data_IF_322574246168
#
_entry.id   IF_322574246168
#
_cell.length_a   1.000
_cell.length_b   1.000
_cell.length_c   1.000
_cell.angle_alpha   90.00
_cell.angle_beta   90.00
_cell.angle_gamma   90.00
#
_symmetry.space_group_name_H-M   'P 1'
#
loop_
_entity.id
_entity.type
_entity.pdbx_description
1 polymer ?
#
# COMPACT_ATOMS: atom_id res chain seq x y z
N UNK A 1 10.30 -5.32 53.88
CA UNK A 1 10.88 -6.05 53.32
C UNK A 1 11.28 -5.17 52.05
N UNK A 2 12.27 -6.27 51.14
CA UNK A 2 13.27 -5.68 50.12
C UNK A 2 12.91 -5.21 48.98
N UNK A 3 13.52 -4.19 48.94
CA UNK A 3 13.36 -3.58 47.38
C UNK A 3 13.38 -4.17 45.94
N UNK A 4 12.55 -3.97 44.72
CA UNK A 4 13.19 -4.18 43.97
C UNK A 4 12.31 -2.68 43.02
N UNK A 5 13.52 -1.87 42.87
CA UNK A 5 14.09 -0.67 41.69
C UNK A 5 13.96 -1.42 40.49
N UNK A 6 13.66 0.00 39.48
CA UNK A 6 14.57 -0.10 38.72
C UNK A 6 13.49 -0.65 37.03
N UNK A 7 13.20 0.29 35.94
CA UNK A 7 13.65 1.50 35.39
C UNK A 7 12.68 2.79 35.04
N UNK A 8 12.58 3.91 35.27
CA UNK A 8 11.79 4.89 34.95
C UNK A 8 12.59 5.36 33.97
N UNK A 9 12.79 4.78 32.37
CA UNK A 9 13.69 5.35 31.12
C UNK A 9 13.14 5.41 29.82
N UNK A 10 11.55 4.77 29.68
CA UNK A 10 11.23 4.57 28.29
C UNK A 10 10.19 5.51 27.99
N UNK A 11 9.49 6.29 29.27
CA UNK A 11 8.21 7.26 29.13
C UNK A 11 8.12 8.40 28.71
N UNK A 12 9.57 8.65 28.53
CA UNK A 12 10.22 10.04 28.31
C UNK A 12 10.29 10.70 26.96
N UNK A 13 10.72 9.92 25.89
CA UNK A 13 11.01 10.08 24.26
C UNK A 13 9.74 10.02 23.43
N UNK A 14 8.61 9.48 23.84
CA UNK A 14 7.24 9.16 23.04
C UNK A 14 6.06 10.11 23.33
N UNK A 15 6.56 11.50 23.52
CA UNK A 15 5.71 11.99 24.03
C UNK A 15 5.66 13.91 23.47
N UNK A 16 6.29 14.10 21.97
CA UNK A 16 5.77 15.59 21.53
C UNK A 16 5.42 15.10 20.37
N UNK A 17 5.48 14.18 19.05
CA UNK A 17 4.78 14.98 17.85
C UNK A 17 3.61 13.76 17.76
N UNK A 18 1.87 14.28 17.34
CA UNK A 18 0.98 13.53 17.34
C UNK A 18 0.69 13.17 19.05
N UNK A 19 -0.69 14.38 19.21
CA UNK A 19 -1.49 13.86 20.10
C UNK A 19 -2.67 12.68 20.13
N UNK A 20 -2.11 11.72 20.75
CA UNK A 20 -2.90 10.51 20.75
C UNK A 20 -4.20 10.79 21.45
N UNK A 21 -5.31 11.02 20.96
CA UNK A 21 -6.33 11.24 22.00
C UNK A 21 -6.87 9.24 22.15
N UNK A 22 -7.06 8.68 22.87
CA UNK A 22 -7.51 7.45 23.55
C UNK A 22 -8.54 7.18 23.42
N UNK A 23 -9.88 8.00 23.49
CA UNK A 23 -11.05 8.10 22.66
C UNK A 23 -11.72 8.40 21.45
N UNK A 24 -10.48 7.91 20.36
CA UNK A 24 -11.36 7.66 18.71
C UNK A 24 -11.94 6.46 18.53
N UNK A 25 -13.15 6.36 19.09
CA UNK A 25 -14.23 5.34 18.63
C UNK A 25 -15.12 6.36 18.59
N UNK A 26 -15.77 6.71 17.43
CA UNK A 26 -16.79 6.68 16.74
C UNK A 26 -16.95 6.77 15.00
N UNK A 27 -17.20 6.22 14.27
CA UNK A 27 -17.52 6.68 12.85
C UNK A 27 -17.17 8.07 12.34
N UNK A 28 -15.85 7.62 11.85
CA UNK A 28 -15.34 8.86 10.76
C UNK A 28 -16.31 8.69 9.56
N UNK A 29 -17.10 9.17 9.20
CA UNK A 29 -17.81 9.65 7.81
C UNK A 29 -16.09 9.67 7.12
N UNK A 30 -15.70 8.89 6.37
CA UNK A 30 -14.55 9.30 5.36
C UNK A 30 -15.13 10.41 4.34
N UNK A 31 -14.95 11.82 4.37
CA UNK A 31 -15.54 12.40 3.06
C UNK A 31 -13.94 12.25 2.31
N UNK A 32 -14.48 11.54 1.71
CA UNK A 32 -13.72 11.69 0.19
C UNK A 32 -12.56 12.03 0.34
N UNK A 33 -11.19 11.81 0.25
CA UNK A 33 -9.91 12.15 0.03
C UNK A 33 -9.93 12.03 -1.52
N UNK A 34 -10.32 12.65 -2.58
CA UNK A 34 -10.11 12.31 -3.86
C UNK A 34 -8.98 13.16 -4.27
N UNK A 35 -7.81 12.60 -3.60
CA UNK A 35 -6.39 13.54 -4.43
C UNK A 35 -6.98 14.03 -5.77
N UNK A 36 -6.81 15.13 -6.51
CA UNK A 36 -6.51 15.13 -7.55
C UNK A 36 -5.43 14.70 -8.18
N UNK A 37 -5.33 14.54 -9.66
CA UNK A 37 -4.05 14.29 -10.16
C UNK A 37 -2.68 15.35 -9.96
N UNK A 38 -3.22 16.89 -9.65
CA UNK A 38 -1.94 17.40 -10.36
C UNK A 38 -1.23 17.74 -8.76
N UNK A 39 -2.50 17.42 -7.82
CA UNK A 39 -2.11 17.17 -6.00
C UNK A 39 -0.86 16.54 -6.07
N UNK A 40 -1.47 15.12 -6.24
CA UNK A 40 -0.31 13.95 -6.01
C UNK A 40 0.85 14.14 -6.83
N UNK A 41 0.69 14.81 -8.20
CA UNK A 41 2.09 15.09 -8.74
C UNK A 41 2.99 15.84 -8.03
N UNK A 42 2.27 17.02 -7.70
CA UNK A 42 3.28 18.04 -6.94
C UNK A 42 3.85 17.63 -5.61
N UNK A 43 3.01 16.66 -5.10
CA UNK A 43 3.48 16.09 -3.75
C UNK A 43 4.83 15.09 -4.01
N UNK A 44 5.20 14.55 -4.90
CA UNK A 44 5.86 12.85 -5.89
C UNK A 44 6.75 13.81 -6.30
N UNK A 45 6.22 15.23 -7.03
CA UNK A 45 7.44 15.94 -7.90
C UNK A 45 8.72 16.90 -6.47
N UNK A 46 8.05 16.79 -5.00
CA UNK A 46 9.07 17.66 -4.04
C UNK A 46 9.81 16.32 -3.50
N UNK A 47 10.92 17.19 -3.21
CA UNK A 47 12.24 16.30 -2.53
C UNK A 47 11.31 15.97 -1.38
N UNK A 48 10.74 14.28 -1.43
CA UNK A 48 10.48 13.96 0.01
C UNK A 48 11.64 13.73 0.59
N UNK A 49 11.95 14.87 1.72
CA UNK A 49 12.73 13.98 3.24
C UNK A 49 12.21 13.15 4.10
N UNK A 50 12.05 11.97 3.44
CA UNK A 50 11.84 10.98 4.09
C UNK A 50 12.73 10.10 5.21
N UNK A 51 13.04 10.27 6.09
CA UNK A 51 14.74 9.70 7.05
C UNK A 51 13.97 8.56 6.99
N UNK A 52 13.61 7.29 6.30
CA UNK A 52 13.35 6.03 6.59
C UNK A 52 14.66 5.38 6.57
N UNK A 53 14.54 3.86 7.05
CA UNK A 53 15.91 3.13 7.00
C UNK A 53 15.93 2.84 5.25
N UNK A 54 15.05 2.90 4.88
CA UNK A 54 14.71 2.46 3.21
C UNK A 54 14.18 3.30 2.79
N UNK A 55 14.29 4.07 1.61
CA UNK A 55 13.98 5.03 0.29
C UNK A 55 14.42 5.20 -0.70
N UNK A 56 13.39 4.72 -1.73
CA UNK A 56 14.21 4.70 -2.89
C UNK A 56 13.14 4.82 -3.74
N UNK A 57 13.48 6.39 -4.80
CA UNK A 57 12.65 6.63 -5.50
C UNK A 57 13.82 7.33 -6.77
N UNK A 58 13.24 6.09 -7.87
CA UNK A 58 13.94 6.86 -9.30
C UNK A 58 12.96 7.30 -10.18
N UNK A 59 12.81 8.07 -11.54
CA UNK A 59 11.91 7.82 -12.76
C UNK A 59 12.33 7.00 -13.63
N UNK A 60 12.16 5.92 -14.52
CA UNK A 60 12.13 5.48 -15.40
C UNK A 60 11.08 5.78 -16.81
N UNK A 61 11.74 6.85 -17.57
CA UNK A 61 11.37 7.01 -18.84
C UNK A 61 10.74 6.43 -19.66
N UNK A 62 11.37 5.33 -19.90
CA UNK A 62 11.62 4.36 -21.01
C UNK A 62 10.56 2.69 -20.40
N UNK A 63 9.82 2.99 -18.89
CA UNK A 63 9.59 1.78 -18.33
C UNK A 63 8.29 1.21 -19.07
N UNK A 64 8.20 -0.24 -19.64
CA UNK A 64 7.34 -0.47 -20.25
C UNK A 64 6.07 -0.58 -19.71
N UNK A 65 5.20 -0.32 -20.48
CA UNK A 65 3.62 -0.70 -20.15
C UNK A 65 3.39 -2.34 -19.64
N UNK A 66 3.51 -2.84 -18.68
CA UNK A 66 3.10 -4.38 -18.33
C UNK A 66 2.26 -4.94 -19.28
N UNK A 67 1.49 -4.40 -19.52
CA UNK A 67 -0.21 -4.91 -19.76
C UNK A 67 -0.73 -6.12 -18.90
N UNK A 68 -1.65 -5.65 -17.99
CA UNK A 68 -2.45 -6.26 -17.63
C UNK A 68 -3.68 -6.90 -17.74
N UNK A 69 -2.68 -8.44 -17.68
CA UNK A 69 -4.09 -9.15 -17.92
C UNK A 69 -5.01 -9.90 -16.55
N UNK A 70 -5.97 -10.07 -16.51
CA UNK A 70 -6.64 -10.83 -15.63
C UNK A 70 -7.80 -12.03 -15.96
N UNK A 71 -7.84 -13.07 -15.41
CA UNK A 71 -8.43 -14.44 -15.47
C UNK A 71 -9.75 -13.68 -15.99
N UNK A 72 -11.42 -13.87 -16.90
CA UNK A 72 -12.09 -13.71 -16.82
C UNK A 72 -12.71 -12.29 -17.51
N UNK A 73 -11.84 -11.58 -17.34
CA UNK A 73 -11.53 -9.47 -17.82
C UNK A 73 -10.91 -9.57 -19.10
N UNK A 74 -9.69 -10.37 -19.47
CA UNK A 74 -8.88 -10.15 -20.49
C UNK A 74 -8.01 -9.08 -20.06
N UNK A 75 -7.50 -8.23 -21.36
CA UNK A 75 -6.43 -7.21 -20.97
C UNK A 75 -6.88 -6.08 -20.16
N UNK A 76 -6.21 -5.47 -19.38
CA UNK A 76 -7.13 -4.47 -18.44
C UNK A 76 -5.92 -3.32 -18.74
N UNK A 77 -6.85 -1.77 -19.70
CA UNK A 77 -6.13 -0.50 -19.81
C UNK A 77 -5.79 0.24 -18.20
N UNK A 78 -4.95 0.67 -18.15
CA UNK A 78 -4.62 1.32 -17.00
C UNK A 78 -4.50 3.04 -17.82
N UNK A 79 -5.14 4.44 -17.04
CA UNK A 79 -5.99 4.02 -15.86
C UNK A 79 -6.94 3.13 -16.07
N UNK A 80 -7.47 2.41 -14.80
CA UNK A 80 -8.63 1.58 -15.08
C UNK A 80 -9.93 3.04 -14.93
N UNK A 81 -10.94 2.40 -16.54
CA UNK A 81 -12.04 2.73 -16.44
C UNK A 81 -13.13 2.53 -15.44
N UNK A 82 -14.38 2.83 -15.28
CA UNK A 82 -15.07 3.25 -13.95
C UNK A 82 -15.62 1.44 -14.10
N UNK A 83 -15.98 0.72 -15.64
CA UNK A 83 -16.60 -0.49 -16.11
C UNK A 83 -15.31 -1.63 -15.65
N UNK A 84 -13.98 -1.14 -15.70
CA UNK A 84 -12.97 -2.38 -15.23
C UNK A 84 -12.80 -2.53 -13.65
N UNK A 85 -12.56 -1.21 -12.93
CA UNK A 85 -12.66 -1.00 -11.88
C UNK A 85 -13.86 -1.85 -11.05
N UNK A 86 -15.27 -1.75 -11.69
CA UNK A 86 -16.26 -2.65 -11.21
C UNK A 86 -15.99 -3.93 -11.35
N UNK A 87 -15.70 -4.30 -12.46
CA UNK A 87 -15.50 -5.65 -12.99
C UNK A 87 -14.07 -6.39 -11.73
N UNK A 88 -12.88 -5.67 -11.63
CA UNK A 88 -12.05 -6.18 -11.18
C UNK A 88 -12.60 -6.35 -9.53
N UNK A 89 -12.89 -5.71 -9.24
CA UNK A 89 -13.80 -5.75 -7.45
C UNK A 89 -14.71 -6.78 -7.59
N UNK A 90 -15.41 -7.19 -8.68
CA UNK A 90 -16.63 -8.76 -8.54
C UNK A 90 -15.25 -10.00 -9.00
N UNK A 91 -14.06 -9.66 -8.87
CA UNK A 91 -13.41 -11.11 -9.27
C UNK A 91 -12.42 -10.93 -7.60
N UNK A 92 -12.64 -9.65 -7.29
CA UNK A 92 -11.37 -9.73 -6.20
C UNK A 92 -11.99 -10.40 -4.99
N UNK A 93 -11.21 -10.92 -3.76
CA UNK A 93 -11.55 -11.05 -2.56
C UNK A 93 -11.45 -10.64 -1.22
N UNK A 94 -11.98 -10.34 -0.17
CA UNK A 94 -11.76 -10.11 1.17
C UNK A 94 -10.05 -10.64 1.37
N UNK A 95 -9.22 -9.41 1.70
CA UNK A 95 -8.16 -9.42 1.77
C UNK A 95 -7.57 -10.31 3.08
N UNK A 96 -7.22 -11.23 3.29
CA UNK A 96 -6.92 -11.70 4.64
C UNK A 96 -6.00 -10.88 5.83
N UNK A 97 -6.54 -11.12 7.04
CA UNK A 97 -5.23 -9.92 7.89
C UNK A 97 -4.62 -11.10 8.83
N UNK A 98 -3.53 -10.52 8.93
CA UNK A 98 -2.79 -10.87 10.00
C UNK A 98 -1.59 -11.58 9.53
N UNK A 99 0.03 -11.40 10.74
CA UNK A 99 0.94 -12.67 10.43
C UNK A 99 1.08 -13.71 9.89
N UNK A 100 2.02 -14.22 8.79
CA UNK A 100 1.35 -15.20 8.53
C UNK A 100 1.26 -16.78 8.98
N UNK A 101 1.50 -16.76 10.41
CA UNK A 101 1.46 -17.47 11.13
C UNK A 101 -0.52 -17.85 12.03
N UNK A 102 -1.11 -16.79 11.48
CA UNK A 102 -2.18 -16.47 12.23
C UNK A 102 -3.15 -15.46 10.96
N UNK A 103 -4.05 -15.91 10.00
CA UNK A 103 -4.92 -15.22 9.23
C UNK A 103 -6.09 -15.48 10.22
N UNK A 104 -6.60 -14.12 10.70
CA UNK A 104 -7.54 -13.72 11.25
C UNK A 104 -8.55 -13.27 10.37
N UNK A 105 -9.33 -13.57 9.97
CA UNK A 105 -10.59 -12.92 8.87
C UNK A 105 -10.94 -12.19 9.99
N UNK A 106 -10.75 -10.73 10.08
CA UNK A 106 -11.50 -9.79 10.96
C UNK A 106 -12.08 -9.11 10.03
N UNK A 107 -13.47 -9.11 9.77
CA UNK A 107 -14.61 -8.09 8.68
C UNK A 107 -14.39 -6.46 9.28
N UNK A 108 -14.44 -6.47 10.46
CA UNK A 108 -14.54 -5.19 11.15
C UNK A 108 -13.36 -4.21 10.22
N UNK A 109 -12.05 -4.52 10.16
CA UNK A 109 -10.82 -3.79 10.19
C UNK A 109 -10.51 -3.19 8.36
N UNK A 110 -11.03 -4.50 7.23
CA UNK A 110 -10.44 -3.77 6.11
C UNK A 110 -11.52 -3.65 5.05
N UNK A 111 -11.44 -2.41 4.10
CA UNK A 111 -12.17 -2.04 3.26
C UNK A 111 -10.73 -2.13 1.69
N UNK A 112 -10.30 -3.31 2.01
CA UNK A 112 -9.32 -4.06 0.91
C UNK A 112 -9.41 -5.62 0.25
N UNK A 113 -9.86 -5.25 -0.90
CA UNK A 113 -9.65 -6.47 -2.06
C UNK A 113 -8.43 -6.87 -2.61
N UNK A 114 -8.50 -8.37 -2.71
CA UNK A 114 -7.10 -8.65 -3.66
C UNK A 114 -7.35 -9.97 -4.62
N UNK A 115 -6.98 -10.04 -5.43
CA UNK A 115 -7.00 -10.78 -6.52
C UNK A 115 -5.72 -11.91 -6.19
N UNK A 116 -5.80 -13.14 -6.31
CA UNK A 116 -4.51 -14.08 -5.84
C UNK A 116 -3.98 -14.00 -7.36
N UNK A 117 -2.63 -13.95 -6.89
CA UNK A 117 -1.47 -13.79 -7.89
C UNK A 117 -1.27 -14.41 -9.08
N UNK A 118 -1.76 -15.47 -9.01
CA UNK A 118 -2.25 -16.80 -10.14
C UNK A 118 -3.36 -16.40 -11.38
N UNK A 119 -4.16 -15.82 -10.66
CA UNK A 119 -5.11 -15.10 -11.85
C UNK A 119 -4.90 -13.64 -12.63
N UNK A 120 -3.43 -13.04 -12.47
CA UNK A 120 -2.84 -12.18 -12.82
C UNK A 120 -1.45 -12.35 -14.04
N UNK A 121 -1.93 -11.81 -14.86
CA UNK A 121 -0.27 -11.81 -15.79
C UNK A 121 0.02 -10.90 -16.56
N UNK A 122 1.42 -10.61 -17.07
CA UNK A 122 2.03 -9.13 -17.70
C UNK A 122 2.24 -9.76 -18.74
N UNK A 123 1.58 -9.29 -19.74
CA UNK A 123 1.84 -10.06 -21.11
C UNK A 123 2.97 -8.98 -21.97
N UNK A 124 3.30 -7.94 -21.50
CA UNK A 124 4.40 -7.41 -22.29
C UNK A 124 5.95 -8.05 -21.86
N UNK A 125 6.85 -8.43 -22.80
CA UNK A 125 7.65 -9.44 -22.31
C UNK A 125 8.94 -8.90 -22.01
N UNK A 126 8.95 -7.73 -21.91
CA UNK A 126 9.75 -6.49 -21.66
C UNK A 126 9.61 -6.29 -19.94
N UNK A 127 8.48 -7.04 -19.21
CA UNK A 127 8.41 -5.92 -18.31
C UNK A 127 8.84 -7.38 -17.17
N UNK A 128 9.38 -8.12 -17.22
CA UNK A 128 10.02 -8.91 -16.16
C UNK A 128 11.69 -8.33 -16.35
N UNK A 129 12.15 -8.57 -17.43
CA UNK A 129 13.76 -7.84 -17.62
C UNK A 129 13.56 -6.50 -16.74
N UNK A 130 12.55 -5.74 -17.03
CA UNK A 130 12.82 -4.46 -16.00
C UNK A 130 12.56 -4.27 -15.01
N UNK A 131 11.81 -5.35 -14.31
CA UNK A 131 11.59 -5.77 -12.93
C UNK A 131 12.73 -6.20 -12.24
N UNK A 132 13.40 -7.04 -12.78
CA UNK A 132 14.58 -8.10 -12.64
C UNK A 132 15.89 -6.83 -12.51
N UNK A 133 15.83 -5.91 -13.29
CA UNK A 133 16.92 -4.68 -13.51
C UNK A 133 16.71 -3.70 -12.35
N UNK A 134 15.46 -3.22 -11.87
CA UNK A 134 14.73 -2.47 -11.17
C UNK A 134 14.98 -2.51 -9.54
N UNK A 135 14.98 -4.21 -9.21
CA UNK A 135 14.61 -4.28 -8.08
C UNK A 135 16.38 -4.40 -7.10
N UNK A 136 17.40 -4.85 -8.43
CA UNK A 136 18.49 -4.87 -8.14
C UNK A 136 19.22 -3.08 -7.49
N UNK A 137 18.49 -2.29 -8.27
CA UNK A 137 18.79 -0.96 -8.33
C UNK A 137 18.63 -0.11 -6.68
N UNK A 138 18.01 -1.18 -6.40
CA UNK A 138 16.66 -0.67 -5.05
C UNK A 138 17.67 -1.57 -3.58
N UNK A 139 17.75 -2.65 -3.94
CA UNK A 139 18.58 -3.28 -3.50
C UNK A 139 20.36 -3.68 -3.36
#
# INVERSE_FOLDING_TARGET
MKKKKTNTTWLRAHRQILGYDPDYRHRNKLTNIVWSKDELATVLSQALEITGPFLFSKTYPTAPNFVLEVDGLGVIGLPFSVRDAAAINAQAEQAPYGEADKIVVDNSVQDMLEIDATHVRFENAGWKAFMDTTVREVC
#
